data_IF_424104333122
#
_entry.id   IF_424104333122
#
_cell.length_a   1.000
_cell.length_b   1.000
_cell.length_c   1.000
_cell.angle_alpha   90.00
_cell.angle_beta   90.00
_cell.angle_gamma   90.00
#
_symmetry.space_group_name_H-M   'P 1'
#
loop_
_entity.id
_entity.type
_entity.pdbx_description
1 polymer ?
#
# COMPACT_ATOMS: atom_id res chain seq x y z
N UNK A 1 6.89 22.21 -13.34
CA UNK A 1 7.63 22.26 -12.52
C UNK A 1 8.77 20.64 -12.48
N UNK A 2 9.42 20.37 -12.92
CA UNK A 2 10.06 19.17 -12.94
C UNK A 2 10.64 18.47 -11.65
N UNK A 3 9.86 17.17 -11.02
CA UNK A 3 10.21 16.30 -9.89
C UNK A 3 11.39 16.14 -9.77
N UNK A 4 11.92 16.78 -8.41
CA UNK A 4 13.66 16.36 -8.54
C UNK A 4 14.08 14.82 -7.88
N UNK A 5 13.77 13.86 -9.13
CA UNK A 5 14.16 12.53 -8.67
C UNK A 5 15.08 12.48 -7.58
N UNK A 6 14.32 12.50 -6.33
CA UNK A 6 15.54 11.95 -5.09
C UNK A 6 16.25 10.71 -5.31
N UNK A 7 17.24 10.52 -5.14
CA UNK A 7 17.85 9.19 -5.49
C UNK A 7 17.75 8.24 -4.63
N UNK A 8 17.47 7.21 -4.34
CA UNK A 8 16.92 6.03 -3.48
C UNK A 8 17.38 6.22 -2.33
N UNK A 9 18.93 6.59 -2.60
CA UNK A 9 19.98 6.33 -1.17
C UNK A 9 19.30 7.85 -0.15
N UNK A 10 19.05 8.96 -1.07
CA UNK A 10 18.68 10.03 -0.31
C UNK A 10 17.15 9.72 0.94
N UNK A 11 16.34 8.69 0.22
CA UNK A 11 15.24 8.59 0.39
C UNK A 11 15.69 7.65 1.53
N UNK A 12 16.06 6.60 1.50
CA UNK A 12 16.71 5.88 2.60
C UNK A 12 17.52 6.54 3.57
N UNK A 13 18.20 7.67 3.19
CA UNK A 13 18.57 8.14 4.84
C UNK A 13 17.82 9.42 5.15
N UNK A 14 16.21 9.51 4.53
CA UNK A 14 15.62 10.44 5.06
C UNK A 14 14.61 9.45 6.10
N UNK A 15 14.09 8.14 6.04
CA UNK A 15 13.83 7.74 7.09
C UNK A 15 14.09 7.94 8.21
N UNK A 16 14.60 8.88 8.97
CA UNK A 16 14.36 8.91 10.59
C UNK A 16 13.04 8.33 10.96
N UNK A 17 13.03 7.07 11.53
CA UNK A 17 11.78 6.53 12.39
C UNK A 17 12.47 7.44 13.85
N UNK A 18 11.41 7.34 14.32
CA UNK A 18 11.11 8.07 15.76
C UNK A 18 11.47 6.97 16.44
N UNK A 19 12.02 7.11 17.57
CA UNK A 19 12.62 6.09 19.14
C UNK A 19 11.62 5.25 19.08
N UNK A 20 10.57 5.28 19.25
CA UNK A 20 9.23 5.04 19.69
C UNK A 20 9.22 3.71 18.34
N UNK A 21 9.37 4.17 17.19
CA UNK A 21 9.30 3.19 16.17
C UNK A 21 10.40 2.12 15.87
N UNK A 22 11.24 2.63 15.98
CA UNK A 22 12.49 1.87 16.49
C UNK A 22 12.35 1.01 17.46
N UNK A 23 11.80 0.83 18.43
CA UNK A 23 11.63 0.40 19.77
C UNK A 23 10.56 -1.29 19.50
N UNK A 24 9.41 -0.34 19.02
CA UNK A 24 8.21 -1.08 18.56
C UNK A 24 8.97 -2.07 17.33
N UNK A 25 9.43 -1.74 16.13
CA UNK A 25 10.13 -2.52 15.12
C UNK A 25 11.17 -3.96 15.89
N UNK A 26 12.10 -3.43 17.19
CA UNK A 26 12.64 -4.32 17.91
C UNK A 26 11.67 -5.50 18.45
N UNK A 27 11.03 -4.92 19.15
CA UNK A 27 10.01 -5.53 20.18
C UNK A 27 9.19 -6.51 19.21
N UNK A 28 8.66 -6.28 17.83
CA UNK A 28 8.01 -7.00 17.26
C UNK A 28 9.43 -8.47 16.90
N UNK A 29 10.78 -8.15 16.42
CA UNK A 29 11.21 -9.15 15.89
C UNK A 29 11.58 -9.85 17.16
N UNK A 30 11.84 -9.43 18.61
CA UNK A 30 12.12 -9.83 19.51
C UNK A 30 11.37 -11.61 19.74
N UNK A 31 9.75 -10.96 19.73
CA UNK A 31 8.59 -12.04 19.81
C UNK A 31 8.36 -12.78 18.47
N UNK A 32 9.44 -12.52 17.55
CA UNK A 32 9.68 -13.54 16.55
C UNK A 32 8.20 -13.14 15.27
N UNK A 33 7.93 -11.60 15.51
CA UNK A 33 6.41 -11.92 14.37
C UNK A 33 7.12 -11.28 12.93
N UNK A 34 8.20 -10.68 13.27
CA UNK A 34 9.00 -10.52 12.31
C UNK A 34 10.73 -10.99 12.10
N UNK A 35 11.46 -11.34 11.05
CA UNK A 35 12.61 -11.93 11.18
C UNK A 35 13.81 -10.94 11.28
N UNK A 36 13.17 -9.78 10.69
CA UNK A 36 14.30 -8.46 10.75
C UNK A 36 13.45 -7.32 10.29
N UNK A 37 14.00 -5.71 10.70
CA UNK A 37 13.41 -4.59 10.20
C UNK A 37 13.08 -4.63 9.02
N UNK A 38 13.97 -5.27 8.00
CA UNK A 38 13.31 -5.26 6.81
C UNK A 38 12.47 -5.94 6.27
N UNK A 39 12.05 -6.92 6.85
CA UNK A 39 10.48 -7.59 6.10
C UNK A 39 9.81 -6.67 6.76
N UNK A 40 9.54 -6.72 8.07
CA UNK A 40 8.75 -6.24 8.62
C UNK A 40 8.06 -4.51 7.96
N UNK A 41 9.48 -3.59 7.37
CA UNK A 41 9.05 -2.66 6.49
C UNK A 41 8.54 -2.92 4.86
N UNK A 42 9.10 -3.86 4.39
CA UNK A 42 8.54 -4.35 3.28
C UNK A 42 6.93 -4.96 3.12
N UNK A 43 7.01 -5.81 4.06
CA UNK A 43 5.52 -5.90 4.28
C UNK A 43 4.32 -4.88 4.77
N UNK A 44 4.76 -3.87 5.52
CA UNK A 44 4.15 -2.96 5.55
C UNK A 44 3.92 -2.06 4.38
N UNK A 45 4.79 -1.89 3.68
CA UNK A 45 4.60 -1.38 2.60
C UNK A 45 4.07 -1.55 1.18
N UNK A 46 3.72 -3.16 0.74
CA UNK A 46 2.80 -4.25 0.49
C UNK A 46 1.22 -3.88 1.06
N UNK A 47 1.28 -3.54 2.28
CA UNK A 47 -0.13 -3.63 2.97
C UNK A 47 -0.80 -2.16 2.59
N UNK A 48 0.08 -1.57 2.53
CA UNK A 48 -0.32 0.08 2.49
C UNK A 48 -0.84 -0.02 0.75
N UNK A 49 0.01 -0.62 -0.22
CA UNK A 49 0.26 -0.36 -1.29
C UNK A 49 -1.54 -1.42 -1.89
N UNK A 50 -1.22 -2.29 -1.05
CA UNK A 50 -2.68 -2.85 -1.39
C UNK A 50 -3.84 -2.34 -0.86
N UNK A 51 -3.74 -1.87 -0.17
CA UNK A 51 -5.11 -0.83 0.49
C UNK A 51 -5.31 0.34 -0.47
N UNK A 52 -4.51 0.81 -0.91
CA UNK A 52 -4.53 1.69 -1.65
C UNK A 52 -5.08 1.34 -2.81
N UNK A 53 -4.45 0.29 -4.04
CA UNK A 53 -5.06 -0.02 -4.91
C UNK A 53 -6.88 -0.74 -4.90
N UNK A 54 -7.06 -1.60 -3.64
CA UNK A 54 -8.35 -1.41 -3.43
C UNK A 54 -9.61 -0.97 -3.07
N UNK A 55 -8.87 0.75 -3.02
CA UNK A 55 -9.54 2.38 -2.92
C UNK A 55 -9.68 2.77 -4.12
N UNK A 56 -8.81 2.45 -5.12
CA UNK A 56 -8.74 2.98 -6.42
C UNK A 56 -9.90 2.12 -7.09
N UNK A 57 -9.80 1.26 -7.11
CA UNK A 57 -10.78 0.04 -7.83
C UNK A 57 -12.22 0.16 -7.42
N UNK A 58 -12.36 0.42 -5.99
CA UNK A 58 -13.49 1.00 -5.00
C UNK A 58 -14.40 2.12 -5.51
N UNK A 59 -12.95 3.11 -6.00
CA UNK A 59 -13.63 4.47 -6.46
C UNK A 59 -13.58 4.30 -8.17
N UNK A 60 -13.62 3.06 -8.94
CA UNK A 60 -14.20 3.31 -10.47
C UNK A 60 -15.56 3.05 -10.29
N UNK A 61 -16.21 3.64 -11.05
CA UNK A 61 -17.49 3.35 -11.42
C UNK A 61 -17.92 2.34 -11.55
N UNK A 62 -18.68 1.11 -11.12
CA UNK A 62 -18.98 0.06 -12.23
C UNK A 62 -20.08 0.16 -13.14
N UNK A 63 -19.57 -0.04 -14.01
CA UNK A 63 -20.51 -0.01 -15.37
C UNK A 63 -21.23 -1.12 -15.32
N UNK A 64 -22.39 -1.24 -14.25
CA UNK A 64 -23.59 -2.21 -14.24
C UNK A 64 -23.96 -1.17 -15.62
N UNK A 65 -24.58 -1.86 -16.75
CA UNK A 65 -25.23 -2.49 -18.01
C UNK A 65 -25.78 -3.81 -17.95
N UNK A 66 -26.83 -4.50 -16.93
CA UNK A 66 -27.23 -5.68 -16.84
C UNK A 66 -28.94 -5.08 -17.96
N UNK A 67 -28.84 -6.01 -19.11
CA UNK A 67 -30.16 -6.09 -18.97
C UNK A 67 -30.36 -5.01 -20.12
N UNK A 68 -31.19 -5.24 -21.29
CA UNK A 68 -32.11 -4.87 -21.98
C UNK A 68 -32.37 -5.87 -23.26
N UNK A 69 -32.82 -7.07 -22.24
CA UNK A 69 -33.44 -8.50 -22.76
C UNK A 69 -35.15 -7.73 -22.52
N UNK A 70 -36.12 -8.30 -23.39
CA UNK A 70 -36.96 -8.29 -23.14
C UNK A 70 -37.69 -6.75 -23.94
N UNK A 71 -38.39 -6.54 -25.09
CA UNK A 71 -39.79 -5.88 -25.68
C UNK A 71 -39.45 -5.64 -27.32
N UNK A 72 -39.71 -6.40 -27.96
CA UNK A 72 -40.84 -5.95 -29.02
C UNK A 72 -41.33 -7.19 -30.26
N UNK A 73 -41.88 -7.84 -29.96
CA UNK A 73 -42.84 -8.63 -31.01
C UNK A 73 -43.56 -7.36 -31.89
N UNK A 74 -43.15 -7.88 -32.85
CA UNK A 74 -44.21 -7.35 -33.96
C UNK A 74 -43.88 -8.21 -35.54
#
# INVERSE_FOLDING_TARGET
MKRKELSEASVRRNYAFSQCTIENLKWLIDHRIYRSETEAIDLAIERMRTIYEMSEEASKPSISENLEDAKKSK
#
